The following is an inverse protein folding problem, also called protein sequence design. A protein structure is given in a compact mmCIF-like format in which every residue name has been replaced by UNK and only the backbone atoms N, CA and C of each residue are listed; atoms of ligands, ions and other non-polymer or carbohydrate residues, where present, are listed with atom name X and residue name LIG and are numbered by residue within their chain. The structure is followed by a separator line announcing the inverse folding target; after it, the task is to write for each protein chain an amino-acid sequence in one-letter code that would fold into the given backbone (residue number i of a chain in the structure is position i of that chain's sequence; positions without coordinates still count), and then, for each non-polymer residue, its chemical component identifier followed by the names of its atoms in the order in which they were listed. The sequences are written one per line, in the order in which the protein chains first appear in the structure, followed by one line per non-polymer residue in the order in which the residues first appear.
data_IF_326913942839
#
_entry.id   IF_326913942839
#
_cell.length_a   1.000
_cell.length_b   1.000
_cell.length_c   1.000
_cell.angle_alpha   90.00
_cell.angle_beta   90.00
_cell.angle_gamma   90.00
#
_symmetry.space_group_name_H-M   'P 1'
#
loop_
_entity.id
_entity.type
_entity.pdbx_description
1 polymer ?
#
# COMPACT_ATOMS: atom_id res chain seq x y z
N UNK A 1 -0.10 -17.25 -4.46
CA UNK A 1 1.05 -17.49 -4.04
C UNK A 1 1.88 -16.48 -4.10
N UNK A 2 2.78 -16.18 -3.06
CA UNK A 2 3.43 -15.26 -3.67
C UNK A 2 4.97 -15.59 -4.91
N UNK A 3 5.03 -14.10 -5.39
CA UNK A 3 5.58 -13.87 -6.63
C UNK A 3 7.04 -13.41 -6.81
N UNK A 4 7.01 -12.44 -6.32
CA UNK A 4 8.45 -11.44 -5.57
C UNK A 4 8.99 -12.00 -4.17
N UNK A 5 8.62 -12.19 -3.25
CA UNK A 5 8.52 -12.03 -1.60
C UNK A 5 8.54 -13.66 -1.40
N UNK A 6 9.37 -13.72 -0.55
CA UNK A 6 8.55 -15.07 0.41
C UNK A 6 7.88 -15.37 1.29
N UNK A 7 7.31 -16.07 1.98
CA UNK A 7 5.98 -15.59 2.78
C UNK A 7 5.95 -14.68 4.32
N UNK A 8 7.27 -15.00 4.42
CA UNK A 8 7.89 -13.99 5.81
C UNK A 8 7.43 -12.84 5.32
N UNK A 9 8.39 -12.61 4.49
CA UNK A 9 8.18 -10.63 3.51
C UNK A 9 6.56 -10.49 3.49
N UNK A 10 5.81 -11.11 2.29
CA UNK A 10 4.30 -11.11 2.42
C UNK A 10 3.57 -10.98 3.73
N UNK A 11 4.01 -11.82 4.68
CA UNK A 11 3.09 -11.89 5.74
C UNK A 11 3.38 -10.22 6.48
N UNK A 12 4.84 -9.95 6.25
CA UNK A 12 5.24 -8.44 7.02
C UNK A 12 4.77 -7.41 6.45
N UNK A 13 4.55 -7.37 4.92
CA UNK A 13 4.11 -6.52 4.49
C UNK A 13 2.74 -6.22 4.54
N UNK A 14 1.56 -7.49 4.18
CA UNK A 14 0.71 -7.09 5.11
C UNK A 14 0.44 -6.99 6.31
N UNK A 15 0.91 -7.47 7.24
CA UNK A 15 0.99 -6.75 8.51
C UNK A 15 1.05 -4.95 8.62
N UNK A 16 2.28 -4.68 7.46
CA UNK A 16 2.06 -3.78 7.52
C UNK A 16 1.25 -2.54 6.83
N UNK A 17 0.76 -3.02 5.71
CA UNK A 17 -0.53 -2.07 4.55
C UNK A 17 -1.08 -2.23 5.63
N UNK A 18 -1.74 -2.89 6.46
CA UNK A 18 -2.77 -3.34 7.34
C UNK A 18 -2.84 -1.80 8.15
N UNK A 19 -1.75 -1.40 8.80
CA UNK A 19 -2.01 0.12 9.79
C UNK A 19 -1.67 0.70 8.88
N UNK A 20 -1.18 1.05 7.69
CA UNK A 20 -1.55 2.29 7.25
C UNK A 20 -2.58 2.48 5.73
N UNK A 21 -3.11 0.91 6.00
CA UNK A 21 -4.61 1.43 4.98
C UNK A 21 -5.67 0.38 5.75
N UNK A 22 -5.90 0.82 6.99
CA UNK A 22 -6.92 -0.70 7.64
C UNK A 22 -8.24 -0.67 7.06
N UNK A 23 -9.36 0.00 6.17
CA UNK A 23 -9.83 -0.39 5.29
C UNK A 23 -9.41 -1.35 4.25
N UNK A 24 -8.49 -1.24 3.95
CA UNK A 24 -8.29 -2.34 2.48
C UNK A 24 -8.94 -3.45 2.40
N UNK A 25 -8.82 -4.06 3.61
CA UNK A 25 -9.15 -5.80 3.97
C UNK A 25 -10.89 -5.49 4.10
N UNK A 26 -11.42 -4.68 4.62
CA UNK A 26 -12.40 -4.52 4.60
C UNK A 26 -13.29 -4.28 3.13
N UNK A 27 -12.57 -3.64 2.02
CA UNK A 27 -13.31 -4.17 1.02
C UNK A 27 -12.46 -5.15 -0.03
N UNK A 28 -12.07 -6.25 0.69
CA UNK A 28 -11.46 -7.72 0.04
C UNK A 28 -9.99 -7.19 -0.71
N UNK A 29 -9.65 -6.33 -0.57
CA UNK A 29 -8.34 -5.85 -1.08
C UNK A 29 -7.08 -6.41 -0.40
N UNK A 30 -6.43 -7.26 -0.66
CA UNK A 30 -4.95 -7.58 -0.24
C UNK A 30 -4.07 -6.37 -1.05
N UNK A 31 -4.04 -5.48 -0.54
CA UNK A 31 -2.63 -4.61 -1.07
C UNK A 31 -1.14 -5.34 -1.20
N UNK A 32 -1.30 -6.68 -0.08
CA UNK A 32 0.36 -7.36 -0.20
C UNK A 32 0.55 -7.42 -1.60
N UNK A 33 -0.56 -8.81 -1.43
CA UNK A 33 -0.48 -9.61 -3.10
C UNK A 33 -0.51 -8.75 -4.15
N UNK A 34 -0.67 -7.38 -4.05
CA UNK A 34 -0.69 -6.39 -5.27
C UNK A 34 0.40 -5.65 -5.58
N UNK A 35 1.27 -5.80 -4.57
CA UNK A 35 2.64 -4.89 -4.31
C UNK A 35 3.06 -6.22 -4.83
N UNK A 36 3.37 -7.39 -4.04
CA UNK A 36 3.73 -8.68 -4.83
C UNK A 36 4.26 -8.63 -6.31
N UNK A 37 2.88 -8.94 -6.73
CA UNK A 37 2.66 -8.86 -8.29
C UNK A 37 3.30 -7.76 -8.98
N UNK A 38 3.00 -6.33 -8.51
CA UNK A 38 3.96 -4.65 -9.14
C UNK A 38 5.42 -5.68 -8.80
N UNK A 39 5.68 -6.29 -7.37
CA UNK A 39 7.56 -6.13 -7.90
C UNK A 39 7.79 -7.47 -9.06
N UNK A 40 6.97 -8.44 -9.05
CA UNK A 40 7.34 -9.54 -10.17
C UNK A 40 7.03 -9.23 -11.04
N UNK A 41 6.40 -8.45 -11.74
CA UNK A 41 6.10 -7.83 -13.00
C UNK A 41 6.76 -6.26 -12.97
N UNK A 42 7.84 -6.04 -12.22
CA UNK A 42 8.16 -4.71 -12.30
C UNK A 42 7.62 -3.59 -13.41
N UNK A 43 6.29 -3.71 -12.45
CA UNK A 43 5.88 -2.28 -12.71
C UNK A 43 5.73 -0.83 -11.92
N UNK A 44 6.93 -0.77 -11.75
CA UNK A 44 7.39 0.40 -10.76
C UNK A 44 6.59 1.94 -11.53
N UNK A 45 6.79 2.87 -10.78
CA UNK A 45 6.47 4.45 -11.43
C UNK A 45 7.61 5.02 -11.68
N UNK A 46 8.88 4.35 -12.38
CA UNK A 46 9.86 4.54 -13.13
C UNK A 46 10.41 6.09 -12.11
N UNK A 47 10.24 6.36 -10.88
CA UNK A 47 11.20 7.35 -9.82
C UNK A 47 11.54 6.03 -8.77
N UNK A 48 12.97 6.32 -8.32
CA UNK A 48 13.47 5.74 -6.93
C UNK A 48 13.97 6.54 -6.56
N UNK A 49 14.68 6.51 -4.86
CA UNK A 49 15.42 7.27 -4.65
C UNK A 49 17.03 6.86 -4.36
N UNK A 50 17.55 7.70 -4.68
CA UNK A 50 19.23 7.17 -4.98
C UNK A 50 19.83 6.04 -3.93
N UNK A 51 19.54 6.75 -3.14
CA UNK A 51 19.52 5.42 -2.04
C UNK A 51 19.68 4.16 -1.26
N UNK A 52 18.46 3.46 -2.51
CA UNK A 52 17.91 2.68 -2.32
C UNK A 52 18.18 1.71 -3.77
N UNK A 53 18.27 0.28 -3.35
CA UNK A 53 18.67 -0.55 -5.12
C UNK A 53 17.32 -0.32 -5.76
N UNK A 54 17.12 -1.60 -6.56
CA UNK A 54 15.84 -1.68 -7.52
C UNK A 54 14.62 -1.98 -6.68
N UNK A 55 13.93 -1.82 -7.17
CA UNK A 55 12.09 -1.80 -6.60
C UNK A 55 11.95 -2.93 -5.61
N UNK A 56 12.49 -3.95 -6.43
CA UNK A 56 12.20 -5.43 -5.95
C UNK A 56 13.24 -5.62 -4.46
N UNK A 57 14.44 -5.61 -4.64
CA UNK A 57 15.69 -5.42 -3.69
C UNK A 57 15.44 -4.23 -3.21
N UNK A 58 14.82 -3.16 -3.00
CA UNK A 58 14.42 -2.51 -1.66
C UNK A 58 13.33 -3.07 -0.77
N UNK A 59 11.94 -3.61 -1.86
CA UNK A 59 11.08 -4.32 -0.83
C UNK A 59 11.62 -5.34 0.01
N UNK A 60 12.62 -5.63 -0.61
CA UNK A 60 13.14 -7.53 0.20
C UNK A 60 13.90 -6.74 1.39
N UNK A 61 14.60 -6.09 0.99
CA UNK A 61 15.84 -5.76 2.17
C UNK A 61 15.12 -4.95 3.52
N UNK A 62 14.12 -4.12 2.73
CA UNK A 62 12.83 -2.89 3.62
C UNK A 62 12.60 -4.32 5.06
N UNK A 63 11.63 -5.07 3.78
CA UNK A 63 11.01 -6.12 5.26
C UNK A 63 11.78 -7.01 5.78
N UNK A 64 13.08 -7.39 5.31
CA UNK A 64 13.81 -8.11 5.92
C UNK A 64 14.48 -7.15 7.07
N UNK A 65 14.80 -5.82 7.07
CA UNK A 65 15.25 -5.08 7.96
C UNK A 65 14.08 -4.86 9.11
N UNK A 66 13.35 -4.59 8.50
CA UNK A 66 11.71 -4.41 9.24
C UNK A 66 11.74 -5.60 10.58
N UNK A 67 11.55 -6.88 9.98
CA UNK A 67 11.82 -7.83 10.97
C UNK A 67 12.91 -7.55 11.87
N UNK A 68 13.93 -7.60 11.41
CA UNK A 68 15.10 -7.43 12.37
C UNK A 68 15.47 -6.67 13.69
N UNK A 69 14.44 -5.45 12.90
CA UNK A 69 14.46 -4.25 13.72
C UNK A 69 13.12 -4.78 15.04
N UNK A 70 11.53 -5.40 14.45
CA UNK A 70 10.81 -6.19 15.43
C UNK A 70 11.43 -7.18 16.26
N UNK A 71 12.19 -8.53 15.84
CA UNK A 71 13.05 -9.03 16.83
C UNK A 71 13.99 -8.53 17.72
N UNK A 72 15.31 -7.38 17.29
CA UNK A 72 15.65 -6.84 18.13
C UNK A 72 15.31 -6.09 19.36
N UNK A 73 13.76 -5.62 19.05
CA UNK A 73 13.09 -4.99 20.23
C UNK A 73 12.19 -6.13 21.31
N UNK A 74 11.70 -7.33 20.50
CA UNK A 74 10.65 -8.06 21.34
C UNK A 74 10.93 -9.02 21.38
N UNK A 75 11.81 -9.87 20.44
CA UNK A 75 12.19 -11.22 20.49
C UNK A 75 11.13 -11.84 19.37
N UNK A 76 10.29 -10.90 18.37
CA UNK A 76 8.99 -11.55 17.42
C UNK A 76 9.39 -11.03 16.01
N UNK A 77 8.82 -11.58 15.16
CA UNK A 77 8.51 -10.64 13.89
C UNK A 77 7.70 -9.43 13.55
N UNK A 78 7.74 -8.93 13.19
CA UNK A 78 6.93 -7.75 13.00
C UNK A 78 5.49 -7.96 12.60
N UNK A 79 5.28 -9.29 11.94
CA UNK A 79 3.68 -9.21 12.07
C UNK A 79 3.13 -10.49 13.30
N UNK A 80 4.00 -10.63 14.07
CA UNK A 80 3.37 -11.16 14.97
C UNK A 80 3.29 -10.07 16.18
N UNK A 81 3.39 -9.05 16.12
CA UNK A 81 3.55 -7.26 17.31
C UNK A 81 2.10 -7.20 17.23
N UNK A 82 1.56 -6.88 18.16
CA UNK A 82 0.43 -6.18 18.63
C UNK A 82 0.09 -4.61 17.63
N UNK A 83 -0.77 -4.41 17.44
CA UNK A 83 -0.76 -3.06 16.29
C UNK A 83 -0.58 -1.78 17.23
N UNK A 84 -0.27 -1.72 18.28
CA UNK A 84 0.46 -0.78 19.32
C UNK A 84 1.61 -0.42 18.92
N UNK A 85 2.25 -1.47 19.17
CA UNK A 85 3.74 -2.08 18.88
C UNK A 85 4.11 -1.76 17.24
N UNK A 86 3.21 -2.29 16.26
CA UNK A 86 3.91 -2.23 14.99
C UNK A 86 3.53 -0.36 14.75
N UNK A 87 2.60 0.16 15.01
CA UNK A 87 2.60 1.69 14.79
C UNK A 87 3.83 2.75 15.52
N UNK A 88 4.30 2.10 16.56
CA UNK A 88 5.25 2.47 17.30
C UNK A 88 6.44 2.66 16.36
N UNK A 89 6.88 1.25 15.84
CA UNK A 89 8.21 1.13 15.32
C UNK A 89 7.68 1.71 13.59
N UNK A 90 6.38 1.68 13.05
CA UNK A 90 6.32 2.54 11.82
C UNK A 90 6.52 4.17 12.20
N UNK A 91 6.37 4.71 12.91
CA UNK A 91 6.19 6.02 13.64
C UNK A 91 7.63 6.17 14.18
N UNK A 92 8.11 5.56 14.46
CA UNK A 92 10.02 5.41 14.45
C UNK A 92 10.62 5.61 13.50
N UNK A 93 9.99 4.30 12.51
CA UNK A 93 11.00 4.49 10.69
C UNK A 93 10.75 5.72 10.30
N UNK A 94 9.26 6.00 10.02
CA UNK A 94 9.09 7.13 9.13
C UNK A 94 9.57 8.74 9.70
N UNK A 95 10.06 8.63 10.62
CA UNK A 95 10.87 9.71 11.84
C UNK A 95 12.43 9.81 11.08
N UNK A 96 12.75 8.40 10.85
CA UNK A 96 14.16 8.53 10.74
C UNK A 96 15.00 7.69 11.76
N UNK A 97 14.49 7.51 12.73
CA UNK A 97 14.67 7.20 14.33
C UNK A 97 14.93 5.72 14.37
N UNK A 98 15.21 5.06 13.35
CA UNK A 98 15.11 3.66 13.45
C UNK A 98 16.78 3.65 13.81
N UNK A 99 17.18 3.23 14.78
CA UNK A 99 18.23 2.85 15.64
C UNK A 99 18.64 1.27 15.50
N UNK A 100 19.13 0.29 14.80
CA UNK A 100 19.36 -0.67 14.85
C UNK A 100 21.22 -1.16 14.60
N UNK A 101 21.61 -1.95 15.38
CA UNK A 101 23.11 -2.14 15.12
C UNK A 101 22.93 -3.39 13.88
N UNK A 102 23.03 -2.63 12.59
CA UNK A 102 22.65 -3.69 11.29
C UNK A 102 23.56 -4.57 11.11
N UNK A 103 23.29 -6.07 10.93
CA UNK A 103 23.76 -6.84 10.41
C UNK A 103 24.10 -5.93 8.51
N UNK A 104 25.31 -6.28 8.13
CA UNK A 104 25.88 -6.13 7.28
C UNK A 104 24.42 -6.66 5.83
N UNK A 105 24.14 -5.97 4.98
CA UNK A 105 23.21 -5.91 3.96
C UNK A 105 21.48 -5.41 4.32
N UNK A 106 21.57 -5.13 5.60
CA UNK A 106 20.44 -3.94 6.01
C UNK A 106 20.29 -2.81 6.03
N UNK A 107 19.19 -2.32 5.60
CA UNK A 107 19.21 -0.72 5.75
C UNK A 107 19.36 -0.14 6.77
N UNK A 108 19.72 1.41 6.80
CA UNK A 108 19.96 1.97 7.78
C UNK A 108 19.05 3.15 7.76
N UNK A 109 18.81 3.97 8.84
CA UNK A 109 18.08 4.84 9.53
C UNK A 109 17.54 5.32 8.32
N UNK A 110 17.89 6.03 7.52
CA UNK A 110 17.68 6.76 6.57
C UNK A 110 17.29 6.16 5.11
N UNK A 111 16.97 4.91 4.65
CA UNK A 111 17.11 3.98 3.97
C UNK A 111 16.15 3.75 4.14
N UNK A 112 15.82 2.82 5.48
CA UNK A 112 14.57 2.52 5.59
C UNK A 112 13.21 3.22 5.86
N UNK A 113 13.76 5.06 6.62
CA UNK A 113 12.33 5.92 6.20
C UNK A 113 12.02 6.48 4.63
N UNK A 114 13.11 6.24 3.53
CA UNK A 114 13.04 6.50 2.27
C UNK A 114 12.06 5.27 1.92
N UNK A 115 12.17 4.32 1.91
CA UNK A 115 11.87 3.05 1.66
C UNK A 115 10.36 2.45 2.38
N UNK A 116 10.19 3.42 3.33
CA UNK A 116 8.47 3.30 4.18
C UNK A 116 7.90 4.30 3.62
N UNK A 117 8.60 5.52 2.94
CA UNK A 117 7.59 6.43 2.45
C UNK A 117 7.08 5.83 0.75
N UNK A 118 8.40 4.99 0.11
CA UNK A 118 8.07 4.15 -1.24
C UNK A 118 6.88 3.40 -0.53
N UNK A 119 6.86 1.96 0.41
CA UNK A 119 5.89 1.43 -0.01
C UNK A 119 4.27 1.89 0.81
N UNK A 120 4.32 3.14 1.77
CA UNK A 120 3.06 4.09 1.27
C UNK A 120 2.50 4.66 0.86
N UNK A 121 3.31 5.02 -0.35
CA UNK A 121 3.06 5.92 -1.15
C UNK A 121 2.30 4.74 -2.61
N UNK A 122 3.20 3.51 -2.83
CA UNK A 122 2.99 2.56 -3.40
C UNK A 122 1.05 1.86 -3.10
N UNK A 123 1.09 1.90 -1.68
CA UNK A 123 0.20 1.17 -1.12
C UNK A 123 -1.32 2.04 -0.96
N UNK A 124 -0.95 3.56 -1.17
CA UNK A 124 -1.97 4.55 -1.66
C UNK A 124 -2.40 4.28 -3.11
N UNK A 125 -1.62 4.08 -3.79
CA UNK A 125 -1.87 4.54 -5.36
C UNK A 125 -2.49 3.14 -5.83
N UNK A 126 -2.33 2.10 -5.55
CA UNK A 126 -3.01 1.04 -5.41
C UNK A 126 -4.56 0.50 -5.07
N UNK A 127 -4.42 1.25 -3.73
CA UNK A 127 -5.67 1.12 -2.79
C UNK A 127 -6.79 2.25 -3.63
N UNK A 128 -6.49 3.14 -3.94
CA UNK A 128 -7.25 4.55 -4.36
C UNK A 128 -7.90 4.17 -5.87
N UNK A 129 -6.57 3.55 -6.84
CA UNK A 129 -6.62 2.97 -7.78
C UNK A 129 -7.58 1.91 -8.27
N UNK A 130 -8.09 0.93 -6.95
CA UNK A 130 -9.12 0.26 -7.07
C UNK A 130 -10.55 -0.02 -7.28
N UNK A 131 -11.19 -0.77 -8.05
CA UNK A 131 -12.55 -0.14 -8.86
C UNK A 131 -13.61 0.04 -7.30
N UNK A 132 -13.52 -1.26 -6.32
CA UNK A 132 -14.35 -0.67 -5.26
C UNK A 132 -13.71 0.95 -4.21
N UNK A 133 -12.98 1.46 -4.91
CA UNK A 133 -12.36 2.48 -3.87
C UNK A 133 -13.12 3.33 -5.17
N UNK A 134 -12.55 3.35 -5.69
CA UNK A 134 -13.21 4.61 -7.21
C UNK A 134 -14.48 4.61 -7.19
N UNK A 135 -15.49 3.36 -7.27
CA UNK A 135 -17.14 3.42 -6.99
C UNK A 135 -17.39 4.22 -5.87
N UNK A 136 -16.82 3.87 -4.52
CA UNK A 136 -16.91 4.50 -3.22
C UNK A 136 -17.26 6.18 -3.21
N UNK A 137 -16.12 6.72 -4.00
CA UNK A 137 -15.84 8.28 -3.94
C UNK A 137 -16.63 8.58 -4.97
N UNK A 138 -17.04 7.74 -6.32
CA UNK A 138 -17.64 8.21 -6.94
C UNK A 138 -16.70 8.35 -8.09
N UNK A 139 -16.00 7.82 -8.14
CA UNK A 139 -14.93 8.08 -9.24
C UNK A 139 -15.13 7.49 -10.81
N UNK A 140 -15.05 7.67 -11.99
CA UNK A 140 -15.33 6.66 -12.70
C UNK A 140 -14.38 6.13 -13.21
N UNK A 141 -13.08 6.66 -13.01
CA UNK A 141 -11.48 6.08 -13.11
C UNK A 141 -11.53 6.41 -15.25
N UNK A 142 -12.27 7.02 -15.96
CA UNK A 142 -12.10 6.70 -17.15
C UNK A 142 -12.10 8.33 -17.65
N UNK A 143 -11.24 8.91 -17.88
CA UNK A 143 -11.00 10.46 -18.74
C UNK A 143 -11.95 10.30 -20.21
N UNK A 144 -11.97 9.10 -20.85
CA UNK A 144 -12.52 8.88 -21.59
C UNK A 144 -13.37 7.74 -22.36
N UNK A 145 -13.94 7.80 -21.04
CA UNK A 145 -15.60 7.27 -21.55
C UNK A 145 -15.52 5.58 -21.18
N UNK A 146 -16.18 5.18 -20.31
CA UNK A 146 -16.17 3.60 -20.13
C UNK A 146 -16.66 2.71 -21.26
N UNK A 147 -16.21 2.17 -22.15
CA UNK A 147 -16.69 0.61 -22.75
C UNK A 147 -17.81 0.77 -23.51
N UNK A 148 -18.77 2.01 -23.66
CA UNK A 148 -20.22 1.80 -24.61
C UNK A 148 -19.65 3.24 -25.25
N UNK A 149 -18.79 3.45 -25.78
CA UNK A 149 -19.07 3.93 -27.03
C UNK A 149 -19.10 5.92 -26.70
N UNK A 150 -19.01 6.36 -25.72
CA UNK A 150 -19.29 7.49 -25.80
C UNK A 150 -17.74 8.29 -24.92
N UNK A 151 -17.06 9.10 -26.61
CA UNK A 151 -15.57 9.60 -25.43
C UNK A 151 -16.19 10.84 -24.41
N UNK A 152 -15.12 10.38 -23.31
CA UNK A 152 -15.46 11.56 -22.34
C UNK A 152 -15.18 13.40 -22.70
N UNK A 153 -16.00 13.85 -22.85
CA UNK A 153 -16.62 15.14 -23.20
C UNK A 153 -16.48 16.36 -22.19
N UNK A 154 -15.52 16.34 -20.92
CA UNK A 154 -15.34 16.89 -20.05
C UNK A 154 -16.31 16.88 -18.64
N UNK A 155 -16.09 17.26 -17.55
CA UNK A 155 -17.10 17.41 -17.13
C UNK A 155 -17.79 18.84 -17.05
N UNK A 156 -19.05 19.23 -16.92
CA UNK A 156 -19.79 19.74 -17.30
C UNK A 156 -20.39 20.51 -15.60
N UNK A 157 -20.03 20.01 -14.84
CA UNK A 157 -20.62 20.23 -13.42
C UNK A 157 -19.32 20.03 -12.67
N UNK A 158 -18.83 21.21 -12.42
CA UNK A 158 -17.63 21.51 -11.81
C UNK A 158 -17.62 22.05 -10.50
N UNK A 159 -18.86 22.72 -9.89
CA UNK A 159 -19.19 23.18 -8.75
C UNK A 159 -18.27 21.69 -7.26
N UNK A 160 -18.76 22.28 -6.15
CA UNK A 160 -18.45 21.44 -5.29
C UNK A 160 -19.69 20.74 -4.65
N UNK A 161 -19.37 19.21 -4.62
CA UNK A 161 -20.55 18.11 -4.55
C UNK A 161 -21.16 18.20 -5.70
N UNK A 162 -20.76 19.01 -6.76
CA UNK A 162 -21.70 18.37 -8.16
C UNK A 162 -21.38 17.39 -8.81
N UNK A 163 -22.31 16.57 -9.74
CA UNK A 163 -21.54 15.42 -10.35
C UNK A 163 -21.98 14.83 -11.55
N UNK A 164 -21.75 14.66 -12.37
CA UNK A 164 -22.33 13.96 -13.87
C UNK A 164 -23.46 12.92 -13.86
N UNK A 165 -23.85 12.75 -14.78
CA UNK A 165 -25.03 11.92 -14.76
C UNK A 165 -24.58 10.48 -15.06
N UNK A 166 -23.23 11.21 -15.54
CA UNK A 166 -22.69 9.42 -15.95
C UNK A 166 -21.76 8.70 -14.88
N UNK A 167 -21.12 10.05 -13.46
CA UNK A 167 -20.77 9.50 -12.35
C UNK A 167 -21.68 7.69 -11.82
N UNK A 168 -21.17 6.38 -11.41
CA UNK A 168 -20.91 6.04 -10.74
C UNK A 168 -21.30 6.68 -8.98
N UNK A 169 -22.50 6.15 -8.33
CA UNK A 169 -22.99 6.78 -7.33
C UNK A 169 -22.26 6.47 -6.41
N UNK A 170 -21.32 7.32 -5.29
CA UNK A 170 -20.95 7.36 -4.58
C UNK A 170 -20.91 5.85 -3.34
N UNK A 171 -20.38 4.86 -3.23
CA UNK A 171 -20.63 3.63 -1.87
C UNK A 171 -20.32 4.78 -0.63
N UNK A 172 -21.16 5.53 -0.17
CA UNK A 172 -20.94 6.34 1.40
C UNK A 172 -20.46 5.32 2.25
N UNK A 173 -21.34 3.81 2.56
CA UNK A 173 -21.43 3.18 3.47
C UNK A 173 -21.06 1.71 3.30
N UNK A 174 -19.96 0.98 3.62
CA UNK A 174 -19.96 -0.09 3.70
C UNK A 174 -21.16 -1.24 3.74
N UNK A 175 -22.19 -1.62 3.46
CA UNK A 175 -22.88 -2.50 4.27
C UNK A 175 -22.44 -4.00 4.07
N UNK A 176 -22.34 -4.33 5.72
CA UNK A 176 -21.71 -5.98 6.10
C UNK A 176 -22.69 -6.84 5.79
N UNK A 177 -24.09 -6.57 5.04
CA UNK A 177 -25.15 -7.36 4.97
C UNK A 177 -24.03 -7.94 3.47
N UNK A 178 -23.47 -7.61 2.61
CA UNK A 178 -23.00 -8.06 1.28
C UNK A 178 -22.07 -8.87 1.74
N UNK A 179 -20.99 -8.99 3.03
CA UNK A 179 -20.40 -9.75 3.27
C UNK A 179 -20.72 -11.70 3.32
N UNK A 180 -21.99 -11.79 3.80
CA UNK A 180 -22.66 -12.98 3.64
C UNK A 180 -23.34 -13.99 2.50
N UNK A 181 -23.07 -13.53 1.41
CA UNK A 181 -23.06 -14.19 -0.19
C UNK A 181 -21.87 -14.71 -0.82
#
# INVERSE_FOLDING_TARGET
MPRSFDQRQLDTLRAMVSRILPDAEAYGIDLALRLDAMMADQEGNGWRYEALPTDPDAYRAGLDTLNALAEAKTGQGFDLLPEAARDELLETIGQGNAVSPMPAGRFDAEQMKLWFEEVRSDAVRHYVAHPAIMARIGYSGFANGGGTGSAFQGFENVGIDEREAWEPEPVLSFDQSERAR
#
